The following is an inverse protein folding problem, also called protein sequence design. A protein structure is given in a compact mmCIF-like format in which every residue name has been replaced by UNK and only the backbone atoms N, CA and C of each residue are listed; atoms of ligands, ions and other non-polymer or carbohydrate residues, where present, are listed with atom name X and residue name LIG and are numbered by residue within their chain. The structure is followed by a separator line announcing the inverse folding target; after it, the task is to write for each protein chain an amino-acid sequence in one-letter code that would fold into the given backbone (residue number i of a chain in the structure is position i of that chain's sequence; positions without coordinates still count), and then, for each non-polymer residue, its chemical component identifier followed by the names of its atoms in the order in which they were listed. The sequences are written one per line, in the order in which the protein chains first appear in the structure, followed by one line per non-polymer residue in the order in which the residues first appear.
data_IF_202880440621
#
_entry.id   IF_202880440621
#
_cell.length_a   1.000
_cell.length_b   1.000
_cell.length_c   1.000
_cell.angle_alpha   90.00
_cell.angle_beta   90.00
_cell.angle_gamma   90.00
#
_symmetry.space_group_name_H-M   'P 1'
#
loop_
_entity.id
_entity.type
_entity.pdbx_description
1 polymer ?
#
# COMPACT_ATOMS: atom_id res chain seq x y z
N UNK A 1 19.03 -16.93 3.10
CA UNK A 1 17.74 -17.40 4.14
C UNK A 1 16.69 -16.07 3.46
N UNK A 2 15.68 -16.59 2.40
CA UNK A 2 14.74 -15.54 2.12
C UNK A 2 13.98 -15.42 3.79
N UNK A 3 14.14 -14.40 4.84
CA UNK A 3 13.71 -14.01 5.79
C UNK A 3 12.24 -14.54 6.38
N UNK A 4 11.95 -14.90 7.31
CA UNK A 4 10.35 -15.43 7.79
C UNK A 4 9.77 -14.07 8.14
N UNK A 5 8.88 -13.89 6.99
CA UNK A 5 7.61 -13.02 6.61
C UNK A 5 6.97 -12.89 7.58
N UNK A 6 6.41 -14.03 7.85
CA UNK A 6 5.20 -13.91 8.75
C UNK A 6 5.54 -13.61 10.47
N UNK A 7 6.85 -13.90 10.55
CA UNK A 7 7.19 -13.42 11.63
C UNK A 7 7.26 -11.70 11.76
N UNK A 8 8.03 -11.09 10.73
CA UNK A 8 7.79 -9.68 10.39
C UNK A 8 6.69 -8.80 10.20
N UNK A 9 5.82 -9.78 9.99
CA UNK A 9 4.51 -8.95 9.65
C UNK A 9 3.45 -9.08 10.89
N UNK A 10 3.78 -10.51 11.80
CA UNK A 10 3.35 -10.36 12.93
C UNK A 10 4.60 -9.44 14.51
N UNK A 11 5.48 -9.16 13.84
CA UNK A 11 5.98 -7.98 15.00
C UNK A 11 5.61 -6.54 14.58
N UNK A 12 5.37 -6.53 13.38
CA UNK A 12 4.53 -4.99 13.52
C UNK A 12 3.86 -4.88 14.03
N UNK A 13 2.70 -6.02 13.57
CA UNK A 13 1.22 -5.80 13.91
C UNK A 13 1.23 -5.53 15.10
N UNK A 14 2.04 -6.25 16.51
CA UNK A 14 1.97 -6.13 17.92
C UNK A 14 2.22 -4.18 17.84
N UNK A 15 3.25 -4.01 17.47
CA UNK A 15 3.81 -2.71 17.26
C UNK A 15 2.57 -1.63 17.11
N UNK A 16 2.01 -2.08 15.69
CA UNK A 16 0.61 -1.55 15.41
C UNK A 16 -0.36 -1.69 16.89
N UNK A 17 -0.91 -2.40 17.00
CA UNK A 17 -1.90 -2.62 18.07
C UNK A 17 -1.48 -2.02 19.96
N UNK A 18 -0.13 -2.11 20.28
CA UNK A 18 0.17 -1.55 20.91
C UNK A 18 -0.14 -0.19 21.43
N UNK A 19 -1.18 0.33 22.48
CA UNK A 19 -1.72 1.30 22.68
C UNK A 19 -0.87 2.79 23.09
N UNK A 20 0.06 2.12 24.01
CA UNK A 20 1.33 2.75 24.51
C UNK A 20 1.90 3.17 23.50
N UNK A 21 2.77 3.17 22.28
CA UNK A 21 2.97 3.11 21.36
C UNK A 21 2.59 4.56 20.55
N UNK A 22 3.16 5.74 20.44
CA UNK A 22 2.76 7.06 19.69
C UNK A 22 2.00 6.52 18.54
N UNK A 23 0.98 6.95 18.01
CA UNK A 23 0.09 6.81 16.91
C UNK A 23 0.85 6.97 15.48
N UNK A 24 1.12 7.97 15.03
CA UNK A 24 2.25 7.47 13.99
C UNK A 24 3.25 6.50 13.64
N UNK A 25 4.22 5.96 15.50
CA UNK A 25 4.91 5.12 14.95
C UNK A 25 3.91 3.74 14.86
N UNK A 26 2.63 3.33 15.44
CA UNK A 26 1.29 2.41 14.66
C UNK A 26 1.19 2.70 13.07
N UNK A 27 0.85 3.58 12.64
CA UNK A 27 0.69 3.63 11.39
C UNK A 27 1.64 3.16 10.49
N UNK A 28 3.69 3.69 11.15
CA UNK A 28 4.17 3.04 10.36
C UNK A 28 4.56 1.72 10.46
N UNK A 29 4.20 1.00 11.45
CA UNK A 29 4.26 -0.48 11.73
C UNK A 29 3.21 -0.82 10.53
N UNK A 30 1.68 -0.20 10.83
CA UNK A 30 1.07 -0.92 9.76
C UNK A 30 1.20 -0.81 8.27
N UNK A 31 1.85 0.03 8.03
CA UNK A 31 2.60 0.29 6.34
C UNK A 31 3.50 -0.85 6.45
N UNK A 32 4.71 -1.11 7.49
CA UNK A 32 5.38 -2.12 7.14
C UNK A 32 4.99 -3.22 6.95
N UNK A 33 4.14 -4.12 7.78
CA UNK A 33 3.62 -5.21 7.36
C UNK A 33 2.34 -5.13 6.10
N UNK A 34 2.06 -4.03 6.32
CA UNK A 34 1.03 -4.52 4.40
C UNK A 34 2.27 -4.16 3.94
N UNK A 35 3.26 -3.91 3.53
CA UNK A 35 4.31 -3.81 2.33
C UNK A 35 5.07 -5.18 2.34
N UNK A 36 5.24 -5.91 3.53
CA UNK A 36 5.83 -7.81 3.18
C UNK A 36 4.48 -8.28 2.79
N UNK A 37 3.42 -7.72 2.82
CA UNK A 37 2.05 -8.70 2.60
C UNK A 37 1.58 -8.80 1.15
N UNK A 38 2.23 -7.61 0.48
CA UNK A 38 2.14 -6.92 -1.03
C UNK A 38 1.97 -8.67 -1.48
N UNK A 39 3.48 -9.18 -1.57
CA UNK A 39 4.21 -9.84 -1.92
C UNK A 39 3.73 -11.37 -1.12
N UNK A 40 3.28 -11.69 0.00
CA UNK A 40 3.28 -12.68 0.92
C UNK A 40 1.76 -12.75 1.15
N UNK A 41 0.91 -11.95 1.34
CA UNK A 41 -0.49 -12.14 1.57
C UNK A 41 -1.57 -11.97 0.26
N UNK A 42 -2.71 -11.76 0.68
CA UNK A 42 -4.32 -11.01 -0.20
C UNK A 42 -4.32 -9.75 0.08
N UNK A 43 -5.29 -9.10 -0.61
CA UNK A 43 -5.17 -7.90 -0.65
C UNK A 43 -6.36 -7.33 0.61
N UNK A 44 -7.03 -8.62 1.09
CA UNK A 44 -7.49 -8.32 2.10
C UNK A 44 -6.55 -7.93 3.40
N UNK A 45 -5.61 -9.17 3.72
CA UNK A 45 -4.65 -8.83 4.32
C UNK A 45 -3.42 -7.39 3.96
N UNK A 46 -3.93 -6.74 3.08
CA UNK A 46 -2.67 -5.19 2.72
C UNK A 46 -4.03 -4.55 3.31
N UNK A 47 -5.44 -4.34 2.68
CA UNK A 47 -6.37 -3.70 3.20
C UNK A 47 -6.58 -3.56 4.45
N UNK A 48 -6.74 -4.60 5.51
CA UNK A 48 -6.96 -4.48 6.74
C UNK A 48 -5.79 -3.25 7.72
N UNK A 49 -4.75 -3.33 7.04
CA UNK A 49 -3.35 -2.53 7.65
C UNK A 49 -3.36 -1.19 7.49
N UNK A 50 -3.65 -1.14 5.67
CA UNK A 50 -3.28 0.54 5.17
C UNK A 50 -4.76 1.28 5.07
N UNK A 51 -5.88 0.53 5.23
CA UNK A 51 -6.74 1.57 3.97
C UNK A 51 -7.18 2.68 4.82
N UNK A 52 -7.00 2.42 6.24
CA UNK A 52 -7.30 3.79 7.04
C UNK A 52 -6.21 5.27 6.67
N UNK A 53 -4.88 4.81 6.34
CA UNK A 53 -3.95 5.48 5.92
C UNK A 53 -3.91 6.09 4.47
N UNK A 54 -5.06 5.69 3.85
CA UNK A 54 -4.82 6.27 2.76
C UNK A 54 -5.89 7.46 2.16
N UNK A 55 -6.30 8.24 3.71
CA UNK A 55 -6.71 9.37 3.78
C UNK A 55 -6.06 10.18 3.21
N UNK A 56 -6.61 11.49 2.70
CA UNK A 56 -5.95 12.24 2.28
C UNK A 56 -5.27 13.40 3.42
N UNK A 57 -5.36 13.13 4.37
CA UNK A 57 -5.30 13.70 5.93
C UNK A 57 -3.98 13.60 6.32
N UNK A 58 -3.52 11.73 6.00
CA UNK A 58 -2.74 10.78 6.69
C UNK A 58 -1.38 11.00 5.78
N UNK A 59 -0.20 11.57 5.92
CA UNK A 59 0.96 11.73 5.88
C UNK A 59 1.68 10.13 4.85
N UNK A 60 1.22 9.43 5.35
CA UNK A 60 1.55 8.23 4.94
C UNK A 60 0.93 7.60 3.52
N UNK A 61 -0.84 8.06 3.03
CA UNK A 61 -1.06 8.09 2.20
C UNK A 61 -0.48 7.59 0.74
N UNK A 62 0.24 8.14 0.11
CA UNK A 62 0.68 7.72 -1.13
C UNK A 62 1.64 6.23 -1.06
N UNK A 63 2.27 6.09 0.00
CA UNK A 63 3.03 4.84 0.16
C UNK A 63 1.88 3.80 0.35
N UNK A 64 0.55 3.93 1.18
CA UNK A 64 -0.03 3.16 1.59
C UNK A 64 -1.40 2.84 0.45
N UNK A 65 -1.37 3.86 -0.40
CA UNK A 65 -2.21 3.65 -1.84
C UNK A 65 -1.26 3.21 -2.61
N UNK A 66 -0.30 3.10 -2.53
CA UNK A 66 0.96 1.81 -3.54
C UNK A 66 0.86 0.89 -3.20
N UNK A 67 1.18 1.05 -1.77
CA UNK A 67 0.65 -0.75 -1.08
C UNK A 67 -0.61 -1.59 -1.59
N UNK A 68 -2.21 -0.84 -1.31
CA UNK A 68 -3.09 -1.21 -1.71
C UNK A 68 -3.44 -1.73 -3.50
N UNK A 69 -2.74 -0.47 -4.25
CA UNK A 69 -2.68 -1.08 -5.72
C UNK A 69 -2.20 -2.00 -5.90
N UNK A 70 -1.31 -2.11 -5.66
CA UNK A 70 -0.22 -3.33 -6.14
C UNK A 70 -1.02 -4.68 -5.60
N UNK A 71 -1.56 -4.95 -4.40
CA UNK A 71 -2.32 -5.38 -3.92
C UNK A 71 -3.68 -6.09 -4.90
N UNK A 72 -4.50 -5.09 -5.03
CA UNK A 72 -5.56 -5.01 -5.80
C UNK A 72 -4.93 -5.79 -7.31
N UNK A 73 -3.92 -5.34 -7.93
CA UNK A 73 -3.47 -5.21 -9.28
C UNK A 73 -3.25 -6.95 -9.44
N UNK A 74 -2.60 -7.53 -8.43
CA UNK A 74 -2.45 -8.43 -8.40
C UNK A 74 -3.37 -9.56 -8.22
N UNK A 75 -4.66 -9.52 -7.64
CA UNK A 75 -6.10 -9.94 -7.68
C UNK A 75 -6.69 -10.18 -8.58
N UNK A 76 -6.20 -8.83 -9.90
CA UNK A 76 -6.90 -9.07 -11.20
C UNK A 76 -8.10 -7.59 -11.41
N UNK A 77 -7.79 -6.87 -9.95
CA UNK A 77 -8.60 -5.67 -9.48
C UNK A 77 -8.06 -4.67 -10.20
N UNK A 78 -7.68 -4.64 -11.42
CA UNK A 78 -7.12 -3.45 -12.02
C UNK A 78 -7.68 -1.95 -12.27
N UNK A 79 -8.75 -2.20 -12.16
CA UNK A 79 -9.75 -0.85 -11.91
C UNK A 79 -9.75 -0.72 -10.50
N UNK A 80 -9.73 -0.86 -9.71
CA UNK A 80 -9.18 -0.41 -8.30
C UNK A 80 -7.73 -0.27 -7.91
N UNK A 81 -7.21 -0.69 -8.81
CA UNK A 81 -5.44 -1.11 -8.69
C UNK A 81 -5.28 1.19 -9.76
N UNK A 82 -5.97 1.13 -10.78
CA UNK A 82 -5.67 2.15 -12.05
C UNK A 82 -6.12 3.44 -10.86
N UNK A 83 -7.11 3.34 -9.97
CA UNK A 83 -8.04 4.37 -9.33
C UNK A 83 -6.79 4.61 -8.21
N UNK A 84 -6.06 3.87 -7.60
CA UNK A 84 -5.30 4.23 -6.72
C UNK A 84 -3.96 4.85 -6.94
N UNK A 85 -3.52 4.35 -8.41
CA UNK A 85 -2.43 4.54 -8.57
C UNK A 85 -2.67 6.43 -9.03
N UNK A 86 -3.99 6.67 -9.91
CA UNK A 86 -4.29 7.65 -10.32
C UNK A 86 -3.91 8.75 -8.95
N UNK A 87 -4.46 8.28 -7.97
CA UNK A 87 -5.06 9.04 -6.85
C UNK A 87 -3.67 9.73 -6.70
N UNK A 88 -1.76 8.97 -6.56
CA UNK A 88 -0.92 9.26 -5.99
C UNK A 88 0.11 10.49 -7.46
N UNK A 89 -0.27 9.72 -8.72
CA UNK A 89 -0.02 10.65 -9.61
C UNK A 89 -0.15 11.99 -9.93
N UNK A 90 -1.76 12.07 -9.72
CA UNK A 90 -2.38 13.52 -9.50
C UNK A 90 -1.94 14.19 -8.82
N UNK A 91 -1.21 13.98 -7.35
CA UNK A 91 -1.40 14.57 -6.02
C UNK A 91 0.49 15.43 -5.85
N UNK A 92 -0.08 16.81 -6.48
CA UNK A 92 0.91 17.58 -6.37
C UNK A 92 2.06 17.74 -5.39
N UNK A 93 0.80 17.15 -4.09
CA UNK A 93 1.74 17.05 -2.51
C UNK A 93 2.56 15.84 -2.50
N UNK A 94 2.71 15.01 -3.46
CA UNK A 94 3.34 13.88 -3.45
C UNK A 94 5.21 13.48 -3.71
N UNK A 95 5.97 13.03 -2.52
CA UNK A 95 7.14 13.12 -3.83
C UNK A 95 7.12 12.93 -5.21
N UNK A 96 7.85 13.41 -5.60
CA UNK A 96 8.15 13.07 -6.82
C UNK A 96 8.77 11.69 -7.52
N UNK A 97 9.54 11.20 -7.12
CA UNK A 97 9.66 9.60 -7.60
C UNK A 97 8.45 8.98 -7.40
N UNK A 98 7.84 9.28 -6.18
CA UNK A 98 6.28 8.42 -6.03
C UNK A 98 5.23 8.35 -7.16
N UNK A 99 5.35 9.78 -7.66
CA UNK A 99 4.21 10.73 -8.78
C UNK A 99 5.09 9.32 -10.03
N UNK A 100 6.18 9.38 -10.18
CA UNK A 100 6.80 9.05 -11.77
C UNK A 100 6.45 6.93 -11.37
N UNK A 101 6.63 6.36 -10.22
CA UNK A 101 6.12 4.82 -10.12
C UNK A 101 4.83 4.99 -10.27
N UNK A 102 3.86 5.66 -9.36
CA UNK A 102 2.59 5.62 -9.87
C UNK A 102 2.35 6.12 -11.27
N UNK A 103 2.57 7.02 -12.26
CA UNK A 103 2.18 6.83 -13.63
C UNK A 103 2.54 6.04 -14.05
N UNK A 104 4.08 5.28 -14.02
CA UNK A 104 4.26 4.12 -14.51
C UNK A 104 3.40 2.84 -14.14
N UNK A 105 3.06 2.58 -13.19
CA UNK A 105 1.89 1.33 -12.69
C UNK A 105 0.62 1.63 -13.64
N UNK A 106 0.01 3.16 -13.35
CA UNK A 106 -1.39 3.41 -14.46
C UNK A 106 -0.61 3.09 -15.66
N UNK A 107 0.10 3.33 -16.47
CA UNK A 107 0.10 2.74 -18.12
C UNK A 107 0.52 1.40 -18.44
N UNK A 108 0.90 0.65 -17.12
CA UNK A 108 0.99 -0.38 -17.10
C UNK A 108 -0.20 -1.69 -16.94
N UNK A 109 -0.87 -1.01 -16.18
CA UNK A 109 -1.80 -1.78 -15.90
C UNK A 109 -2.80 -1.95 -17.17
N UNK A 110 -3.40 -0.33 -17.78
CA UNK A 110 -3.85 0.29 -19.15
C UNK A 110 -3.73 -0.89 -19.95
N UNK A 111 -2.13 -0.76 -20.30
CA UNK A 111 -1.48 -1.52 -21.66
C UNK A 111 -1.58 -2.82 -21.13
N UNK A 112 -2.26 -3.57 -19.85
CA UNK A 112 -2.16 -5.01 -19.41
C UNK A 112 -3.40 -5.74 -20.17
N UNK A 113 -4.81 -5.16 -20.51
CA UNK A 113 -5.77 -5.27 -21.12
C UNK A 113 -7.20 -5.42 -19.64
N UNK A 114 -6.02 -5.57 -18.68
CA UNK A 114 -7.31 -6.04 -17.69
C UNK A 114 -8.26 -4.65 -16.84
N UNK A 115 -8.16 -3.57 -17.58
CA UNK A 115 -9.54 -2.32 -17.70
C UNK A 115 -10.11 -2.47 -18.99
N UNK A 116 -11.20 -2.92 -19.30
CA UNK A 116 -12.02 -2.99 -20.35
C UNK A 116 -13.30 -1.98 -20.54
#
# INVERSE_FOLDING_TARGET
AKGDFAAAVKDFDEVAADTDIPSGLRDMARLRAALLLVDHGSFADVSSRVEALTADTNPLRHTAREALGLAAWKEGKATDALKLFDQIASDDSAPRNARERATLMSELIRGSGGVS
#
